data_IF_262840469731
#
_entry.id   IF_262840469731
#
_cell.length_a   1.000
_cell.length_b   1.000
_cell.length_c   1.000
_cell.angle_alpha   90.00
_cell.angle_beta   90.00
_cell.angle_gamma   90.00
#
_symmetry.space_group_name_H-M   'P 1'
#
loop_
_entity.id
_entity.type
_entity.pdbx_description
1 polymer ?
2 polymer ?
3 non-polymer ?
4 water ?
#
# COMPACT_ATOMS: atom_id res chain seq x y z
N UNK A 1 27.66 -4.07 4.84
CA UNK A 1 28.06 -2.85 5.53
C UNK A 1 27.59 -2.78 6.95
N UNK A 2 27.74 -1.61 7.56
CA UNK A 2 27.33 -1.44 8.96
C UNK A 2 25.84 -1.30 9.12
N UNK A 3 25.34 -1.73 10.27
CA UNK A 3 23.92 -1.54 10.57
C UNK A 3 23.71 -0.05 10.82
N UNK A 4 22.70 0.54 10.17
CA UNK A 4 22.45 1.97 10.23
C UNK A 4 21.05 2.22 10.78
N UNK A 5 20.89 3.32 11.52
CA UNK A 5 19.58 3.85 11.91
C UNK A 5 19.27 5.06 11.06
N UNK A 6 18.08 5.11 10.46
CA UNK A 6 17.71 6.19 9.55
C UNK A 6 16.30 6.68 9.91
N UNK A 7 16.14 8.00 10.00
CA UNK A 7 14.87 8.61 10.34
C UNK A 7 14.14 9.04 9.08
N UNK A 8 12.84 8.73 9.02
CA UNK A 8 11.99 9.12 7.91
C UNK A 8 10.78 9.82 8.49
N UNK A 9 10.37 10.93 7.87
CA UNK A 9 9.22 11.69 8.32
C UNK A 9 8.16 11.61 7.25
N UNK A 10 6.92 11.31 7.65
CA UNK A 10 5.84 11.24 6.67
C UNK A 10 4.53 11.65 7.32
N UNK A 11 3.61 12.12 6.50
CA UNK A 11 2.28 12.46 6.97
C UNK A 11 1.32 11.35 6.54
N UNK A 12 0.11 11.37 7.10
CA UNK A 12 -0.76 10.22 6.90
C UNK A 12 -1.35 10.14 5.50
N UNK A 13 -1.22 11.18 4.67
CA UNK A 13 -1.82 11.14 3.34
C UNK A 13 -0.95 10.45 2.30
N UNK A 14 0.28 10.07 2.63
CA UNK A 14 1.21 9.57 1.63
C UNK A 14 1.73 8.20 2.05
N UNK A 15 2.31 7.47 1.11
CA UNK A 15 3.02 6.25 1.43
C UNK A 15 4.48 6.53 1.79
N UNK A 16 5.22 5.44 2.02
CA UNK A 16 6.64 5.57 2.33
C UNK A 16 7.45 6.02 1.12
N UNK A 17 7.01 5.65 -0.08
CA UNK A 17 7.77 5.99 -1.26
C UNK A 17 8.86 5.00 -1.57
N UNK A 18 8.67 3.73 -1.20
CA UNK A 18 9.64 2.69 -1.52
C UNK A 18 8.91 1.53 -2.17
N UNK A 19 9.63 0.80 -3.01
CA UNK A 19 9.21 -0.54 -3.40
C UNK A 19 10.13 -1.53 -2.72
N UNK A 20 9.54 -2.61 -2.23
CA UNK A 20 10.32 -3.65 -1.56
C UNK A 20 10.18 -4.97 -2.30
N UNK A 21 11.24 -5.76 -2.26
CA UNK A 21 11.20 -7.11 -2.79
C UNK A 21 11.77 -8.08 -1.74
N UNK A 22 11.70 -9.36 -2.03
CA UNK A 22 12.25 -10.35 -1.11
C UNK A 22 11.29 -10.78 -0.02
N UNK A 23 11.86 -11.42 0.98
CA UNK A 23 11.11 -12.00 2.08
C UNK A 23 11.62 -13.38 2.39
N UNK A 24 11.35 -13.84 3.61
CA UNK A 24 11.88 -15.16 4.09
C UNK A 24 11.57 -16.30 3.12
N UNK A 25 10.38 -16.30 2.52
CA UNK A 25 9.99 -17.45 1.65
C UNK A 25 10.87 -17.48 0.41
N UNK A 26 11.59 -16.40 0.12
CA UNK A 26 12.50 -16.33 -1.00
C UNK A 26 13.95 -16.41 -0.57
N UNK A 27 14.22 -16.58 0.72
CA UNK A 27 15.59 -16.62 1.17
C UNK A 27 16.35 -15.33 0.95
N UNK A 28 15.63 -14.21 0.96
CA UNK A 28 16.16 -12.88 0.71
C UNK A 28 15.60 -12.00 1.82
N UNK A 29 16.35 -11.06 2.38
CA UNK A 29 15.74 -10.10 3.30
C UNK A 29 14.75 -9.22 2.58
N UNK A 30 14.02 -8.43 3.35
CA UNK A 30 13.19 -7.36 2.78
C UNK A 30 14.15 -6.31 2.23
N UNK A 31 14.18 -6.14 0.91
CA UNK A 31 15.15 -5.27 0.24
C UNK A 31 14.43 -4.10 -0.40
N UNK A 32 15.01 -2.92 -0.31
CA UNK A 32 14.48 -1.78 -1.05
C UNK A 32 14.91 -1.93 -2.52
N UNK A 33 13.94 -2.06 -3.41
CA UNK A 33 14.26 -2.14 -4.83
C UNK A 33 14.00 -0.84 -5.58
N UNK A 34 13.22 0.08 -5.02
CA UNK A 34 12.93 1.36 -5.65
C UNK A 34 12.81 2.42 -4.56
N UNK A 35 13.38 3.60 -4.81
CA UNK A 35 13.13 4.81 -4.03
C UNK A 35 12.43 5.79 -4.96
N UNK A 36 11.20 6.13 -4.65
CA UNK A 36 10.42 6.92 -5.58
C UNK A 36 10.67 8.41 -5.43
N UNK A 37 10.82 9.14 -6.53
CA UNK A 37 11.30 10.51 -6.42
C UNK A 37 10.30 11.41 -5.70
N UNK A 38 10.81 12.19 -4.76
CA UNK A 38 10.02 13.19 -4.08
C UNK A 38 9.14 12.70 -2.96
N UNK A 39 9.11 11.39 -2.69
CA UNK A 39 8.28 10.81 -1.64
C UNK A 39 9.11 10.64 -0.37
N UNK A 40 8.52 10.26 0.76
CA UNK A 40 9.25 10.40 2.04
C UNK A 40 10.61 9.73 2.13
N UNK A 41 10.79 8.53 1.58
CA UNK A 41 12.09 7.88 1.67
C UNK A 41 13.15 8.66 0.90
N UNK A 42 12.81 9.13 -0.30
CA UNK A 42 13.73 9.97 -1.06
C UNK A 42 14.07 11.23 -0.27
N UNK A 43 13.03 11.89 0.27
CA UNK A 43 13.22 13.14 0.99
C UNK A 43 14.07 12.99 2.23
N UNK A 44 13.97 11.86 2.95
CA UNK A 44 14.72 11.68 4.25
C UNK A 44 16.22 11.64 3.98
N UNK A 45 16.62 11.10 2.84
CA UNK A 45 18.00 11.12 2.40
C UNK A 45 18.86 9.93 2.75
N UNK A 46 18.47 9.11 3.72
CA UNK A 46 19.35 8.07 4.23
C UNK A 46 19.01 6.66 3.85
N UNK A 47 18.03 6.45 2.98
CA UNK A 47 17.62 5.11 2.54
C UNK A 47 18.01 4.94 1.09
N UNK A 48 18.50 3.76 0.73
CA UNK A 48 19.05 3.54 -0.59
C UNK A 48 18.54 2.24 -1.21
N UNK A 49 18.47 2.22 -2.54
CA UNK A 49 18.14 0.99 -3.25
C UNK A 49 19.21 -0.03 -2.93
N UNK A 50 18.79 -1.24 -2.53
CA UNK A 50 19.70 -2.28 -2.09
C UNK A 50 19.79 -2.43 -0.59
N UNK A 51 19.26 -1.46 0.17
CA UNK A 51 19.21 -1.58 1.62
C UNK A 51 18.30 -2.73 2.01
N UNK A 52 18.71 -3.49 3.02
CA UNK A 52 17.86 -4.47 3.66
C UNK A 52 17.24 -3.84 4.91
N UNK A 53 15.92 -3.99 5.06
CA UNK A 53 15.25 -3.43 6.22
C UNK A 53 15.17 -4.49 7.31
N UNK A 54 15.86 -4.24 8.43
CA UNK A 54 15.92 -5.18 9.54
C UNK A 54 14.85 -4.93 10.58
N UNK A 55 14.42 -3.67 10.72
CA UNK A 55 13.40 -3.35 11.70
C UNK A 55 12.88 -1.96 11.37
N UNK A 56 11.67 -1.68 11.83
CA UNK A 56 11.08 -0.37 11.67
C UNK A 56 10.35 -0.03 12.96
N UNK A 57 10.73 1.10 13.59
CA UNK A 57 10.16 1.50 14.87
C UNK A 57 10.28 0.38 15.90
N UNK A 58 11.41 -0.33 15.86
CA UNK A 58 11.62 -1.43 16.77
C UNK A 58 10.87 -2.70 16.46
N UNK A 59 10.02 -2.70 15.43
CA UNK A 59 9.30 -3.91 15.03
C UNK A 59 10.19 -4.71 14.10
N UNK A 60 10.43 -5.96 14.45
CA UNK A 60 11.37 -6.79 13.73
C UNK A 60 10.86 -7.13 12.33
N UNK A 61 11.76 -7.02 11.34
CA UNK A 61 11.45 -7.40 9.98
C UNK A 61 12.37 -8.50 9.50
N UNK A 62 13.32 -8.92 10.34
CA UNK A 62 14.16 -10.07 10.04
C UNK A 62 13.29 -11.31 9.87
N UNK A 63 13.54 -12.06 8.80
CA UNK A 63 12.88 -13.33 8.54
C UNK A 63 11.37 -13.18 8.41
N UNK A 64 10.89 -12.00 8.03
CA UNK A 64 9.48 -11.83 7.71
C UNK A 64 9.23 -12.21 6.27
N UNK A 65 8.05 -12.75 6.01
CA UNK A 65 7.57 -13.02 4.67
C UNK A 65 7.22 -11.70 4.00
N UNK A 66 7.20 -11.71 2.66
CA UNK A 66 6.96 -10.50 1.90
C UNK A 66 5.74 -9.73 2.38
N UNK A 67 4.58 -10.39 2.41
CA UNK A 67 3.34 -9.71 2.74
C UNK A 67 3.27 -9.35 4.22
N UNK A 68 3.95 -10.10 5.08
CA UNK A 68 4.06 -9.72 6.49
C UNK A 68 4.75 -8.37 6.62
N UNK A 69 5.83 -8.20 5.85
CA UNK A 69 6.57 -6.94 5.86
C UNK A 69 5.73 -5.79 5.33
N UNK A 70 4.94 -6.04 4.28
CA UNK A 70 4.09 -4.99 3.73
C UNK A 70 3.13 -4.49 4.80
N UNK A 71 2.51 -5.40 5.57
CA UNK A 71 1.57 -4.97 6.60
C UNK A 71 2.27 -4.16 7.67
N UNK A 72 3.42 -4.64 8.13
CA UNK A 72 4.16 -3.94 9.19
C UNK A 72 4.60 -2.56 8.73
N UNK A 73 5.21 -2.48 7.54
CA UNK A 73 5.75 -1.20 7.09
C UNK A 73 4.64 -0.19 6.85
N UNK A 74 3.53 -0.62 6.25
CA UNK A 74 2.44 0.30 5.93
C UNK A 74 1.69 0.78 7.15
N UNK A 75 1.84 0.11 8.30
CA UNK A 75 1.19 0.57 9.54
C UNK A 75 1.92 1.73 10.21
N UNK A 76 3.18 1.99 9.85
CA UNK A 76 3.96 2.98 10.56
C UNK A 76 3.56 4.39 10.14
N UNK A 77 3.53 5.31 11.11
CA UNK A 77 3.09 6.68 10.88
C UNK A 77 4.07 7.69 11.47
N UNK A 78 4.13 8.86 10.85
CA UNK A 78 4.81 10.00 11.46
C UNK A 78 6.32 9.94 11.41
N UNK A 79 6.98 9.96 12.56
CA UNK A 79 8.44 9.87 12.64
C UNK A 79 8.81 8.40 12.78
N UNK A 80 9.42 7.85 11.74
CA UNK A 80 9.67 6.43 11.62
C UNK A 80 11.17 6.15 11.59
N UNK A 81 11.64 5.28 12.48
CA UNK A 81 13.06 4.95 12.56
C UNK A 81 13.29 3.59 11.90
N UNK A 82 14.11 3.57 10.86
CA UNK A 82 14.46 2.36 10.15
C UNK A 82 15.81 1.85 10.65
N UNK A 83 15.92 0.53 10.80
CA UNK A 83 17.21 -0.10 11.01
C UNK A 83 17.51 -0.85 9.72
N UNK A 84 18.57 -0.45 9.02
CA UNK A 84 18.83 -0.96 7.68
C UNK A 84 20.30 -1.34 7.57
N UNK A 85 20.60 -2.18 6.59
CA UNK A 85 21.98 -2.52 6.28
C UNK A 85 22.11 -2.69 4.79
N UNK A 86 23.19 -2.13 4.23
CA UNK A 86 23.49 -2.29 2.81
C UNK A 86 24.53 -3.40 2.66
N UNK A 87 24.18 -4.43 1.89
CA UNK A 87 25.05 -5.56 1.61
C UNK A 87 25.30 -5.64 0.11
N UNK B 1 2.60 7.80 -10.47
CA UNK B 1 2.28 8.70 -9.38
C UNK B 1 2.50 8.05 -8.03
N UNK B 2 2.44 8.85 -6.97
CA UNK B 2 2.75 8.33 -5.64
C UNK B 2 1.54 7.67 -4.99
N UNK B 3 1.83 6.87 -3.96
CA UNK B 3 0.76 6.33 -3.14
C UNK B 3 0.10 7.45 -2.39
N UNK B 4 -1.24 7.46 -2.41
CA UNK B 4 -2.02 8.47 -1.63
C UNK B 4 -2.94 7.71 -0.66
N UNK B 5 -3.11 8.22 0.56
CA UNK B 5 -4.06 7.61 1.48
C UNK B 5 -5.24 8.57 1.59
N UNK B 6 -6.41 8.08 1.20
CA UNK B 6 -7.62 8.89 0.99
C UNK B 6 -8.71 8.41 1.94
N UNK B 7 -9.30 9.35 2.68
CA UNK B 7 -10.37 9.02 3.60
C UNK B 7 -11.72 9.26 2.94
N UNK B 8 -12.57 8.26 2.98
CA UNK B 8 -13.91 8.28 2.43
C UNK B 8 -14.87 8.11 3.59
N UNK B 9 -15.96 8.87 3.61
CA UNK B 9 -16.95 8.74 4.69
C UNK B 9 -18.24 8.20 4.08
N UNK B 10 -18.65 7.02 4.53
CA UNK B 10 -19.91 6.42 4.01
C UNK B 10 -20.92 6.26 5.15
N UNK B 11 -22.15 6.72 4.95
CA UNK B 11 -23.19 6.44 5.96
C UNK B 11 -23.53 4.95 5.82
N UNK B 12 -24.10 4.34 6.84
CA UNK B 12 -24.35 2.90 6.80
C UNK B 12 -25.28 2.51 5.65
N UNK B 13 -26.19 3.39 5.24
CA UNK B 13 -27.10 3.06 4.15
C UNK B 13 -26.49 3.29 2.76
N UNK B 14 -25.28 3.80 2.67
CA UNK B 14 -24.67 4.11 1.38
C UNK B 14 -23.76 2.97 0.94
N UNK B 15 -23.50 2.92 -0.37
CA UNK B 15 -22.36 2.18 -0.89
C UNK B 15 -21.12 3.06 -0.88
N UNK B 16 -19.99 2.45 -1.25
CA UNK B 16 -18.75 3.23 -1.39
C UNK B 16 -18.86 4.20 -2.56
N UNK B 17 -19.58 3.83 -3.60
CA UNK B 17 -19.68 4.63 -4.80
C UNK B 17 -18.63 4.33 -5.86
N UNK B 18 -18.13 3.10 -5.91
CA UNK B 18 -17.12 2.74 -6.90
C UNK B 18 -17.48 1.41 -7.54
N UNK B 19 -17.10 1.26 -8.81
CA UNK B 19 -17.03 -0.03 -9.45
C UNK B 19 -15.56 -0.37 -9.64
N UNK B 20 -15.25 -1.65 -9.53
CA UNK B 20 -13.86 -2.08 -9.66
C UNK B 20 -13.78 -3.27 -10.59
N UNK B 21 -12.58 -3.42 -11.17
CA UNK B 21 -12.20 -4.58 -11.96
C UNK B 21 -10.87 -5.10 -11.42
N UNK B 22 -10.48 -6.28 -11.88
CA UNK B 22 -9.13 -6.77 -11.64
C UNK B 22 -8.99 -7.65 -10.41
N UNK B 23 -7.75 -7.89 -10.02
CA UNK B 23 -7.45 -8.79 -8.93
C UNK B 23 -6.49 -9.89 -9.34
N UNK B 24 -6.05 -10.67 -8.35
CA UNK B 24 -5.01 -11.70 -8.55
C UNK B 24 -5.24 -12.59 -9.77
N UNK B 25 -6.48 -13.05 -9.97
CA UNK B 25 -6.69 -14.00 -11.06
C UNK B 25 -6.59 -13.33 -12.42
N UNK B 26 -6.60 -12.01 -12.47
CA UNK B 26 -6.47 -11.30 -13.72
C UNK B 26 -5.04 -10.78 -13.93
N UNK B 27 -4.14 -11.01 -12.98
CA UNK B 27 -2.78 -10.55 -13.08
C UNK B 27 -2.62 -9.05 -13.06
N UNK B 28 -3.60 -8.33 -12.51
CA UNK B 28 -3.58 -6.87 -12.49
C UNK B 28 -4.11 -6.41 -11.14
N UNK B 29 -3.83 -5.17 -10.76
CA UNK B 29 -4.34 -4.67 -9.49
C UNK B 29 -5.87 -4.54 -9.50
N UNK B 30 -6.41 -4.41 -8.30
CA UNK B 30 -7.78 -3.97 -8.12
C UNK B 30 -7.85 -2.53 -8.61
N UNK B 31 -8.67 -2.27 -9.62
CA UNK B 31 -8.70 -0.96 -10.28
C UNK B 31 -10.07 -0.34 -10.11
N UNK B 32 -10.10 0.97 -9.82
CA UNK B 32 -11.36 1.70 -9.87
C UNK B 32 -11.74 1.92 -11.33
N UNK B 33 -12.89 1.37 -11.74
CA UNK B 33 -13.31 1.53 -13.12
C UNK B 33 -14.41 2.56 -13.28
N UNK B 34 -15.09 2.96 -12.21
CA UNK B 34 -16.12 3.99 -12.30
C UNK B 34 -16.29 4.62 -10.92
N UNK B 35 -16.46 5.94 -10.89
CA UNK B 35 -16.79 6.70 -9.69
C UNK B 35 -18.22 7.20 -9.87
N UNK B 36 -19.14 6.65 -9.11
CA UNK B 36 -20.55 6.98 -9.31
C UNK B 36 -20.91 8.36 -8.78
N UNK B 37 -21.53 9.21 -9.61
CA UNK B 37 -21.76 10.59 -9.20
C UNK B 37 -22.60 10.70 -7.95
N UNK B 38 -22.16 11.56 -7.03
CA UNK B 38 -22.91 11.86 -5.84
C UNK B 38 -22.71 10.92 -4.68
N UNK B 39 -22.11 9.75 -4.91
CA UNK B 39 -21.88 8.79 -3.84
C UNK B 39 -20.57 9.14 -3.11
N UNK B 40 -20.26 8.44 -1.99
CA UNK B 40 -19.15 8.88 -1.12
C UNK B 40 -17.80 9.01 -1.81
N UNK B 41 -17.45 8.12 -2.74
CA UNK B 41 -16.14 8.25 -3.37
C UNK B 41 -16.06 9.51 -4.21
N UNK B 42 -17.14 9.85 -4.91
CA UNK B 42 -17.18 11.10 -5.66
C UNK B 42 -17.07 12.29 -4.72
N UNK B 43 -17.79 12.24 -3.59
CA UNK B 43 -17.85 13.39 -2.69
C UNK B 43 -16.50 13.67 -2.05
N UNK B 44 -15.68 12.64 -1.77
CA UNK B 44 -14.45 12.94 -1.03
C UNK B 44 -13.47 13.65 -1.95
N UNK B 45 -13.64 13.52 -3.26
CA UNK B 45 -12.81 14.19 -4.25
C UNK B 45 -11.42 13.64 -4.45
N UNK B 46 -11.04 12.59 -3.74
CA UNK B 46 -9.67 12.11 -3.79
C UNK B 46 -9.46 10.78 -4.48
N UNK B 47 -10.50 10.20 -5.08
CA UNK B 47 -10.45 8.91 -5.74
C UNK B 47 -10.85 9.09 -7.19
N UNK B 48 -10.12 8.45 -8.11
CA UNK B 48 -10.35 8.67 -9.54
C UNK B 48 -10.28 7.38 -10.34
N UNK B 49 -10.98 7.37 -11.47
CA UNK B 49 -10.94 6.22 -12.35
C UNK B 49 -9.51 5.95 -12.75
N UNK B 50 -9.11 4.68 -12.67
CA UNK B 50 -7.75 4.29 -12.96
C UNK B 50 -6.87 4.14 -11.73
N UNK B 51 -7.32 4.62 -10.58
CA UNK B 51 -6.59 4.40 -9.34
C UNK B 51 -6.57 2.89 -9.05
N UNK B 52 -5.41 2.37 -8.66
CA UNK B 52 -5.30 1.02 -8.13
C UNK B 52 -5.52 1.05 -6.62
N UNK B 53 -6.36 0.15 -6.11
CA UNK B 53 -6.56 0.06 -4.66
C UNK B 53 -5.54 -0.95 -4.12
N UNK B 54 -4.50 -0.44 -3.45
CA UNK B 54 -3.49 -1.30 -2.85
C UNK B 54 -3.93 -1.87 -1.52
N UNK B 55 -4.70 -1.10 -0.75
CA UNK B 55 -5.16 -1.55 0.56
C UNK B 55 -6.38 -0.73 0.96
N UNK B 56 -7.18 -1.29 1.85
CA UNK B 56 -8.31 -0.56 2.42
C UNK B 56 -8.31 -0.81 3.93
N UNK B 57 -8.34 0.27 4.70
CA UNK B 57 -8.25 0.18 6.16
C UNK B 57 -7.13 -0.77 6.62
N UNK B 58 -6.00 -0.72 5.91
CA UNK B 58 -4.87 -1.55 6.29
C UNK B 58 -4.92 -3.00 5.85
N UNK B 59 -5.94 -3.40 5.08
CA UNK B 59 -6.02 -4.74 4.50
C UNK B 59 -5.34 -4.70 3.14
N UNK B 60 -4.22 -5.41 3.01
CA UNK B 60 -3.45 -5.47 1.78
C UNK B 60 -4.23 -6.19 0.69
N UNK B 61 -4.48 -5.49 -0.43
CA UNK B 61 -5.24 -6.06 -1.53
C UNK B 61 -4.38 -6.21 -2.78
N UNK B 62 -3.06 -6.19 -2.62
CA UNK B 62 -2.18 -6.30 -3.77
C UNK B 62 -2.19 -7.71 -4.37
N UNK B 63 -2.54 -8.72 -3.59
CA UNK B 63 -2.43 -10.11 -4.03
C UNK B 63 -3.67 -10.91 -3.63
N UNK B 64 -4.83 -10.34 -3.88
CA UNK B 64 -6.10 -10.93 -3.51
C UNK B 64 -6.97 -11.05 -4.74
N UNK B 65 -7.72 -12.14 -4.82
CA UNK B 65 -8.65 -12.33 -5.92
C UNK B 65 -9.78 -11.32 -5.87
N UNK B 66 -10.39 -11.12 -7.03
CA UNK B 66 -11.46 -10.14 -7.18
C UNK B 66 -12.56 -10.29 -6.12
N UNK B 67 -13.14 -11.49 -6.01
CA UNK B 67 -14.30 -11.68 -5.13
C UNK B 67 -13.95 -11.38 -3.68
N UNK B 68 -12.80 -11.87 -3.21
CA UNK B 68 -12.39 -11.63 -1.84
C UNK B 68 -12.14 -10.15 -1.57
N UNK B 69 -11.51 -9.45 -2.52
CA UNK B 69 -11.31 -8.02 -2.37
C UNK B 69 -12.64 -7.29 -2.30
N UNK B 70 -13.58 -7.67 -3.14
CA UNK B 70 -14.89 -7.00 -3.11
C UNK B 70 -15.57 -7.27 -1.77
N UNK B 71 -15.44 -8.48 -1.24
CA UNK B 71 -16.05 -8.78 0.05
C UNK B 71 -15.46 -7.92 1.15
N UNK B 72 -14.13 -7.82 1.19
CA UNK B 72 -13.47 -6.99 2.21
C UNK B 72 -13.92 -5.54 2.08
N UNK B 73 -13.98 -5.04 0.85
CA UNK B 73 -14.37 -3.64 0.62
C UNK B 73 -15.81 -3.42 1.09
N UNK B 74 -16.66 -4.41 0.85
CA UNK B 74 -18.08 -4.32 1.19
C UNK B 74 -18.33 -4.34 2.69
N UNK B 75 -17.37 -4.82 3.48
CA UNK B 75 -17.50 -4.91 4.93
C UNK B 75 -17.10 -3.62 5.63
N UNK B 76 -16.45 -2.69 4.93
CA UNK B 76 -15.95 -1.49 5.59
C UNK B 76 -17.10 -0.53 5.91
N UNK B 77 -16.97 0.18 7.02
CA UNK B 77 -18.01 1.10 7.52
C UNK B 77 -17.37 2.41 7.95
N UNK B 78 -18.15 3.50 7.85
CA UNK B 78 -17.75 4.76 8.44
C UNK B 78 -16.67 5.47 7.64
N UNK B 79 -15.70 6.02 8.36
CA UNK B 79 -14.55 6.67 7.73
C UNK B 79 -13.56 5.61 7.33
N UNK B 80 -13.31 5.50 6.02
CA UNK B 80 -12.58 4.37 5.44
C UNK B 80 -11.36 4.89 4.68
N UNK B 81 -10.18 4.36 5.02
CA UNK B 81 -8.94 4.80 4.40
C UNK B 81 -8.59 3.90 3.21
N UNK B 82 -8.46 4.49 2.03
CA UNK B 82 -8.06 3.79 0.82
C UNK B 82 -6.60 4.15 0.54
N UNK B 83 -5.77 3.17 0.32
CA UNK B 83 -4.38 3.37 -0.11
C UNK B 83 -4.37 3.11 -1.61
N UNK B 84 -4.16 4.16 -2.41
CA UNK B 84 -4.31 4.04 -3.85
C UNK B 84 -3.09 4.60 -4.55
N UNK B 85 -2.91 4.20 -5.80
CA UNK B 85 -1.85 4.75 -6.62
C UNK B 85 -2.36 4.86 -8.05
N UNK B 86 -2.11 6.03 -8.64
CA UNK B 86 -2.42 6.23 -10.09
C UNK B 86 -1.05 6.06 -10.75
N UNK B 87 -0.83 4.94 -11.42
CA UNK B 87 0.48 4.60 -11.96
C UNK B 87 0.78 5.44 -13.19
N UNK C 3 11.72 -11.67 -12.22
CA UNK C 3 10.29 -11.50 -11.84
C UNK C 3 9.89 -12.62 -10.86
N UNK C 4 10.83 -13.50 -10.52
CA UNK C 4 10.54 -14.64 -9.61
C UNK C 4 10.16 -14.05 -8.25
N UNK C 5 10.73 -12.89 -7.90
CA UNK C 5 10.46 -12.34 -6.57
C UNK C 5 9.29 -11.36 -6.64
N UNK C 6 8.49 -11.26 -5.59
CA UNK C 6 7.42 -10.27 -5.57
C UNK C 6 7.97 -8.90 -5.29
N UNK C 7 7.31 -7.88 -5.84
CA UNK C 7 7.62 -6.49 -5.54
C UNK C 7 6.34 -5.78 -5.14
N UNK C 8 6.41 -5.02 -4.04
CA UNK C 8 5.29 -4.21 -3.57
C UNK C 8 5.76 -2.77 -3.41
N UNK C 9 4.84 -1.81 -3.93
CA UNK C 9 5.06 -0.40 -3.70
C UNK C 9 4.41 0.01 -2.39
N UNK C 10 5.06 0.69 -1.33
CA UNK C 10 4.48 1.02 -0.06
C UNK C 10 4.85 2.43 0.31
N UNK D 5 -12.76 -9.10 -17.81
CA UNK D 5 -12.69 -8.34 -16.57
C UNK D 5 -14.08 -8.01 -16.08
N UNK D 6 -14.63 -8.89 -15.27
CA UNK D 6 -15.92 -8.62 -14.64
C UNK D 6 -15.85 -7.40 -13.72
N UNK D 7 -16.99 -6.74 -13.58
CA UNK D 7 -17.12 -5.56 -12.74
C UNK D 7 -17.92 -5.89 -11.50
N UNK D 8 -17.46 -5.41 -10.35
CA UNK D 8 -18.28 -5.36 -9.16
C UNK D 8 -18.53 -3.90 -8.83
N UNK D 9 -19.79 -3.72 -8.19
CA UNK D 9 -20.09 -2.36 -7.81
C UNK D 9 -20.12 -2.30 -6.30
N UNK D 10 -19.47 -1.40 -5.42
CA UNK D 10 -19.39 -1.50 -3.97
C UNK D 10 -19.73 -0.15 -3.36
X LIG E 1 5.74 6.51 -6.18
X LIG E 1 5.87 6.92 -5.06
X LIG E 1 5.98 7.42 -7.36
X LIG E 1 6.13 8.78 -7.15
X LIG E 1 6.34 9.61 -8.24
X LIG E 1 6.39 9.08 -9.51
X LIG E 1 6.22 7.72 -9.71
X LIG E 1 6.01 6.88 -8.63
X LIG E 1 6.62 10.00 -10.69
X LIG E 1 5.36 10.84 -10.85
X LIG E 1 5.26 11.31 -12.22
X LIG F 1 -25.24 1.04 -6.88
X LIG F 1 -25.88 0.58 -7.79
X LIG F 1 -25.80 1.08 -5.48
X LIG F 1 -26.60 0.04 -5.04
X LIG F 1 -27.13 0.06 -3.77
X LIG F 1 -26.84 1.11 -2.91
X LIG F 1 -26.03 2.15 -3.33
X LIG F 1 -25.51 2.13 -4.62
X LIG F 1 -27.45 1.08 -1.49
X LIG F 1 -26.55 0.29 -0.55
X LIG F 1 -27.14 0.30 0.78
#
# INVERSE_FOLDING_TARGET
GPIRKVLLLKEDHEGLGISITGGKEHGVPILISEIHPGQPADRCGGLHVGDAILAVNGVNLRDTKHKEAVTILSQQRGEIEFEVVYV
GPIRKVLLLKEDHEGLGISITGGKEHGVPILISEIHPGQPADRCGGLHVGDAILAVNGVNLRDTKHKEAVTILSQQRGEIEFEVVYV
ANSRLPTSKI
ANSRLPTSKI
VU4 CH OH C01 C02 C03 C04 C05 C06 C07 C08 N01
VU4 CH OH C01 C02 C03 C04 C05 C06 C07 C08 N01
#
